data_IF_565603880533
#
_entry.id   IF_565603880533
#
_cell.length_a   1.000
_cell.length_b   1.000
_cell.length_c   1.000
_cell.angle_alpha   90.00
_cell.angle_beta   90.00
_cell.angle_gamma   90.00
#
_symmetry.space_group_name_H-M   'P 1'
#
loop_
_entity.id
_entity.type
_entity.pdbx_description
1 polymer ?
#
# COMPACT_ATOMS: atom_id res chain seq x y z
N UNK A 1 -23.00 -25.45 16.62
CA UNK A 1 -22.56 -24.72 16.05
C UNK A 1 -21.28 -24.81 15.81
N UNK A 2 -20.98 -24.75 14.37
CA UNK A 2 -19.86 -24.63 13.49
C UNK A 2 -19.32 -23.30 13.52
N UNK A 3 -18.08 -23.92 13.95
CA UNK A 3 -16.69 -22.76 14.80
C UNK A 3 -16.27 -22.56 13.49
N UNK A 4 -16.73 -21.49 12.65
CA UNK A 4 -15.72 -21.00 11.00
C UNK A 4 -15.22 -20.40 11.57
N UNK A 5 -13.92 -19.94 11.32
CA UNK A 5 -12.58 -19.19 11.29
C UNK A 5 -13.19 -18.33 9.83
N UNK A 6 -13.08 -17.01 10.00
CA UNK A 6 -13.66 -16.38 9.07
C UNK A 6 -12.57 -15.40 8.45
N UNK A 7 -11.82 -15.45 7.59
CA UNK A 7 -10.88 -14.33 6.97
C UNK A 7 -11.34 -13.43 6.32
N UNK A 8 -11.56 -11.68 6.00
CA UNK A 8 -11.39 -10.57 5.34
C UNK A 8 -10.28 -10.23 4.48
N UNK A 9 -10.22 -10.51 3.01
CA UNK A 9 -8.93 -10.17 2.39
C UNK A 9 -9.57 -9.14 1.30
N UNK A 10 -8.42 -7.59 1.66
CA UNK A 10 -9.17 -6.50 0.84
C UNK A 10 -7.68 -6.20 0.51
N UNK A 11 -7.79 -6.33 -1.06
CA UNK A 11 -6.62 -5.85 -2.15
C UNK A 11 -6.88 -4.28 -2.39
N UNK A 12 -5.71 -3.44 -2.17
CA UNK A 12 -5.53 -2.08 -2.44
C UNK A 12 -4.81 -2.23 -3.90
N UNK A 13 -5.57 -2.35 -4.59
CA UNK A 13 -4.87 -2.28 -5.95
C UNK A 13 -4.08 -0.97 -6.44
N UNK A 14 -3.04 -1.33 -7.17
CA UNK A 14 -1.87 -0.56 -7.27
C UNK A 14 -1.27 0.39 -6.23
N UNK A 15 -1.79 0.58 -5.06
CA UNK A 15 -0.83 1.23 -3.71
C UNK A 15 0.31 0.29 -3.12
N UNK A 16 1.09 1.00 -4.11
CA UNK A 16 2.57 0.56 -3.70
C UNK A 16 3.46 1.50 -2.79
N UNK A 17 4.07 0.88 -1.91
CA UNK A 17 4.65 1.80 -1.04
C UNK A 17 5.93 1.76 -0.80
N UNK A 18 6.61 1.74 -1.77
CA UNK A 18 7.85 1.52 -2.04
C UNK A 18 8.64 1.02 -3.30
N UNK A 19 9.55 0.69 -3.30
CA UNK A 19 10.48 0.37 -4.89
C UNK A 19 10.59 -1.17 -4.34
N UNK A 20 10.54 -2.11 -5.34
CA UNK A 20 11.04 -3.54 -5.14
C UNK A 20 12.24 -3.80 -5.79
N UNK A 21 13.16 -4.91 -5.05
CA UNK A 21 14.77 -5.12 -5.53
C UNK A 21 15.08 -5.49 -6.38
N UNK A 22 14.13 -5.68 -7.39
CA UNK A 22 14.08 -5.98 -8.62
C UNK A 22 13.52 -4.73 -9.81
N UNK A 23 13.33 -3.43 -9.17
CA UNK A 23 12.97 -2.41 -9.81
C UNK A 23 13.91 -1.97 -11.57
N UNK A 24 15.61 -2.48 -10.89
CA UNK A 24 16.23 -2.16 -12.36
C UNK A 24 15.80 -3.32 -13.35
N UNK A 25 15.26 -4.16 -13.27
CA UNK A 25 14.77 -5.31 -14.47
C UNK A 25 13.36 -4.93 -15.05
N UNK A 26 12.93 -3.50 -14.48
CA UNK A 26 11.53 -3.07 -14.96
C UNK A 26 11.45 -1.82 -15.26
N UNK A 27 12.90 -1.32 -14.71
CA UNK A 27 12.80 0.54 -15.35
C UNK A 27 12.29 1.72 -14.16
N UNK A 28 11.14 0.73 -12.78
CA UNK A 28 10.91 1.29 -12.06
C UNK A 28 11.28 2.12 -10.60
N UNK A 29 12.80 2.33 -10.96
CA UNK A 29 13.46 2.64 -9.77
C UNK A 29 13.46 4.14 -9.34
N UNK A 30 12.76 4.02 -7.92
CA UNK A 30 12.80 5.26 -7.15
C UNK A 30 10.59 4.96 -7.55
N UNK A 31 10.07 4.16 -7.81
CA UNK A 31 8.43 3.89 -7.45
C UNK A 31 8.32 4.02 -6.00
N UNK A 32 7.32 4.89 -5.79
CA UNK A 32 6.88 4.55 -4.19
C UNK A 32 4.96 5.50 -4.24
N UNK A 33 4.20 4.80 -5.09
CA UNK A 33 3.11 4.98 -5.28
C UNK A 33 2.41 6.29 -4.18
N UNK A 34 1.75 5.53 -2.77
CA UNK A 34 1.57 5.85 -2.02
C UNK A 34 2.34 7.58 -1.07
N UNK A 35 3.34 7.00 -1.25
CA UNK A 35 4.25 8.40 -1.21
C UNK A 35 4.94 9.37 -1.94
N UNK A 36 4.45 8.87 -3.39
CA UNK A 36 4.59 10.17 -4.27
C UNK A 36 3.34 10.75 -3.93
N UNK A 37 1.74 10.02 -3.89
CA UNK A 37 0.54 10.75 -4.02
C UNK A 37 0.58 11.77 -2.76
N UNK A 38 1.50 11.31 -1.46
CA UNK A 38 1.39 12.00 -0.69
C UNK A 38 1.95 13.68 -1.03
N UNK A 39 3.15 12.97 -1.27
CA UNK A 39 4.02 14.73 -1.44
C UNK A 39 3.27 15.06 -2.28
N UNK A 40 2.44 14.92 -3.47
CA UNK A 40 1.81 15.85 -4.57
C UNK A 40 0.65 16.22 -4.26
N UNK A 41 0.09 15.77 -2.83
CA UNK A 41 -1.16 16.73 -2.75
C UNK A 41 -1.15 16.72 -0.99
N UNK A 42 -0.07 17.40 -0.88
CA UNK A 42 0.35 17.89 0.93
C UNK A 42 -0.01 17.10 1.91
N UNK A 43 0.01 15.37 1.90
CA UNK A 43 -0.31 14.88 2.75
C UNK A 43 -1.47 13.82 2.55
N UNK A 44 -1.38 12.58 3.09
CA UNK A 44 -2.77 11.88 3.61
C UNK A 44 -3.15 11.58 4.73
N UNK A 45 -5.02 11.71 4.87
CA UNK A 45 -5.56 11.86 6.00
C UNK A 45 -6.18 10.40 5.71
N UNK A 46 -5.40 9.34 6.42
CA UNK A 46 -5.57 7.67 6.40
C UNK A 46 -5.71 7.46 7.61
N UNK A 47 -6.56 7.98 8.62
CA UNK A 47 -6.34 7.44 10.76
C UNK A 47 -6.42 6.39 10.37
N UNK A 48 -7.62 5.50 9.80
CA UNK A 48 -8.28 4.26 9.68
C UNK A 48 -7.41 3.24 9.24
N UNK A 49 -6.32 3.39 8.53
CA UNK A 49 -5.20 2.59 7.80
C UNK A 49 -4.00 3.01 8.82
N UNK A 50 -3.87 3.66 9.23
CA UNK A 50 -2.70 4.25 9.86
C UNK A 50 -2.94 3.56 11.16
N UNK A 51 -3.97 3.52 12.08
CA UNK A 51 -4.22 2.68 12.66
C UNK A 51 -3.83 1.20 12.83
N UNK A 52 -3.41 0.81 11.88
CA UNK A 52 -3.29 -0.84 11.21
C UNK A 52 -1.71 -0.99 12.06
N UNK A 53 -1.08 -0.18 11.68
CA UNK A 53 0.55 0.32 11.08
C UNK A 53 0.99 0.63 10.16
#
# INVERSE_FOLDING_TARGET
>A
MSDKRRAVILVLDGVGVGEAPDTSAYGDAGSNTLGNVARAVGGLNLPTLASYG
#
